data_IF_287490683524
#
_entry.id   IF_287490683524
#
_cell.length_a   1.000
_cell.length_b   1.000
_cell.length_c   1.000
_cell.angle_alpha   90.00
_cell.angle_beta   90.00
_cell.angle_gamma   90.00
#
_symmetry.space_group_name_H-M   'P 1'
#
loop_
_entity.id
_entity.type
_entity.pdbx_description
1 polymer ?
#
# COMPACT_ATOMS: atom_id res chain seq x y z
N UNK A 1 13.93 27.43 -0.36
CA UNK A 1 13.72 26.38 -1.52
C UNK A 1 13.18 25.31 -1.28
N UNK A 2 11.62 25.17 -1.96
CA UNK A 2 11.16 23.88 -1.15
C UNK A 2 10.95 23.10 -0.46
N UNK A 3 10.10 22.92 0.80
CA UNK A 3 10.21 21.65 1.45
C UNK A 3 9.19 20.18 0.49
N UNK A 4 9.75 19.49 0.33
CA UNK A 4 9.45 18.08 -0.18
C UNK A 4 7.84 18.13 -0.02
N UNK A 5 6.74 17.98 -0.94
CA UNK A 5 5.21 17.73 -1.52
C UNK A 5 5.87 15.92 -1.37
N UNK A 6 5.95 15.45 -0.26
CA UNK A 6 6.19 13.41 -0.84
C UNK A 6 4.24 13.58 -0.09
N UNK A 7 3.44 13.52 -0.83
CA UNK A 7 2.09 13.15 -0.86
C UNK A 7 2.39 11.45 -1.11
N UNK A 8 1.78 10.79 -0.15
CA UNK A 8 1.28 9.58 -0.12
C UNK A 8 0.96 9.51 -1.62
N UNK A 9 0.65 8.12 -2.16
CA UNK A 9 0.42 7.71 -3.18
C UNK A 9 -1.08 7.59 -3.34
N UNK A 10 -2.31 8.12 -3.97
CA UNK A 10 -3.42 7.98 -3.81
C UNK A 10 -3.90 6.40 -3.79
N UNK A 11 -4.62 5.70 -2.78
CA UNK A 11 -4.79 4.22 -3.02
C UNK A 11 -6.08 3.86 -3.81
N UNK A 12 -6.36 3.04 -4.75
CA UNK A 12 -7.85 2.47 -5.30
C UNK A 12 -8.64 2.43 -3.93
N UNK A 13 -8.19 1.78 -3.39
CA UNK A 13 -9.19 1.75 -1.79
C UNK A 13 -7.97 1.77 -0.87
N UNK A 14 -9.17 2.37 0.26
CA UNK A 14 -8.44 2.46 1.46
C UNK A 14 -9.50 1.71 2.40
N UNK A 15 -8.96 1.36 3.56
CA UNK A 15 -9.50 1.04 4.90
C UNK A 15 -9.32 1.81 6.03
N UNK A 16 -10.22 2.37 6.95
CA UNK A 16 -9.58 3.32 7.83
C UNK A 16 -10.38 3.04 9.10
N UNK A 17 -9.84 3.26 10.08
CA UNK A 17 -10.54 2.89 11.72
C UNK A 17 -11.21 4.34 12.50
N UNK A 18 -12.75 4.36 11.91
CA UNK A 18 -13.71 5.49 12.71
C UNK A 18 -15.20 4.80 12.12
N UNK A 19 -15.94 6.18 12.77
CA UNK A 19 -17.38 5.97 11.89
C UNK A 19 -17.68 7.23 10.51
N UNK A 20 -18.23 6.89 9.26
CA UNK A 20 -17.84 7.78 8.61
C UNK A 20 -18.10 9.73 8.49
N UNK A 21 -18.56 9.57 10.23
CA UNK A 21 -18.62 11.18 10.43
C UNK A 21 -17.24 11.79 10.95
N UNK A 22 -16.35 10.45 11.56
CA UNK A 22 -14.66 11.60 11.69
C UNK A 22 -14.31 11.82 10.70
N UNK A 23 -14.38 11.76 9.67
CA UNK A 23 -13.60 11.89 7.86
C UNK A 23 -14.12 12.76 7.22
N UNK A 24 -15.57 13.83 7.98
CA UNK A 24 -16.21 14.67 7.08
C UNK A 24 -15.02 15.82 6.83
N UNK A 25 -14.35 16.06 8.01
CA UNK A 25 -13.67 17.68 7.88
C UNK A 25 -11.84 17.38 7.17
N UNK A 26 -11.37 15.81 7.81
CA UNK A 26 -10.30 15.64 6.70
C UNK A 26 -10.20 14.43 6.61
N UNK A 27 -9.47 13.87 5.55
CA UNK A 27 -8.66 12.42 5.29
C UNK A 27 -8.15 11.66 6.53
N UNK A 28 -8.77 10.55 6.27
CA UNK A 28 -8.36 9.58 7.09
C UNK A 28 -7.00 9.80 6.75
N UNK A 29 -5.74 10.25 8.34
CA UNK A 29 -4.47 10.05 8.18
C UNK A 29 -3.86 9.04 8.47
N UNK A 30 -4.50 7.61 8.67
CA UNK A 30 -4.00 6.22 9.09
C UNK A 30 -4.64 5.54 8.48
N UNK A 31 -4.87 4.90 7.31
CA UNK A 31 -5.32 3.97 6.26
C UNK A 31 -4.91 2.46 7.26
N UNK A 32 -5.83 1.50 7.67
CA UNK A 32 -5.20 0.02 8.30
C UNK A 32 -4.90 -0.59 7.23
N UNK A 33 -5.25 -0.64 6.04
CA UNK A 33 -5.12 -1.14 5.17
C UNK A 33 -5.38 -0.18 3.29
N UNK A 34 -4.72 -0.82 2.66
CA UNK A 34 -4.59 -0.43 1.39
C UNK A 34 -4.19 -1.13 0.69
N UNK A 35 -5.09 -1.05 -0.51
CA UNK A 35 -5.77 -1.80 -1.29
C UNK A 35 -5.17 -1.12 -3.08
N UNK A 36 -4.55 -2.35 -4.07
CA UNK A 36 -4.31 -1.56 -5.18
C UNK A 36 -5.05 -2.63 -6.38
N UNK A 37 -5.42 -2.27 -7.29
CA UNK A 37 -6.12 -3.71 -8.03
C UNK A 37 -5.06 -3.45 -9.16
N UNK A 38 -4.28 -4.32 -9.62
CA UNK A 38 -3.78 -4.18 -10.76
C UNK A 38 -3.68 -5.05 -11.83
N UNK A 39 -3.83 -4.05 -13.24
CA UNK A 39 -3.52 -5.08 -14.37
C UNK A 39 -2.33 -4.61 -15.09
N UNK A 40 -1.45 -3.63 -15.44
CA UNK A 40 -1.05 -3.51 -16.31
C UNK A 40 -0.17 -2.51 -15.26
N UNK A 41 -0.30 -2.06 -14.26
CA UNK A 41 0.61 -1.16 -12.86
C UNK A 41 1.29 -2.40 -12.26
N UNK A 42 1.19 -3.69 -12.36
CA UNK A 42 1.24 -4.72 -11.20
C UNK A 42 2.74 -4.68 -10.80
N UNK A 43 3.20 -3.81 -11.60
CA UNK A 43 5.20 -4.33 -11.33
C UNK A 43 5.43 -2.71 -11.03
N UNK A 44 5.05 -1.55 -11.06
CA UNK A 44 4.77 -0.73 -10.22
C UNK A 44 4.11 -0.63 -8.94
N UNK A 45 3.17 -1.21 -8.78
CA UNK A 45 2.35 -1.35 -7.66
C UNK A 45 3.26 -2.47 -6.59
N UNK A 46 4.11 -3.49 -6.99
CA UNK A 46 4.97 -4.10 -6.28
C UNK A 46 6.18 -3.72 -5.78
N UNK A 47 6.90 -2.46 -6.66
CA UNK A 47 8.10 -2.12 -6.31
C UNK A 47 7.86 -0.55 -6.11
N UNK A 48 7.22 0.35 -6.78
CA UNK A 48 7.37 1.76 -6.34
C UNK A 48 6.21 2.17 -4.58
N UNK A 49 5.01 1.57 -5.29
CA UNK A 49 3.67 1.73 -4.14
C UNK A 49 4.33 1.05 -3.15
N UNK A 50 4.86 -0.85 -3.44
CA UNK A 50 4.99 -1.35 -2.02
C UNK A 50 6.13 -0.73 -0.97
N UNK A 51 6.82 0.23 -1.95
CA UNK A 51 8.05 0.83 -1.04
C UNK A 51 7.72 2.19 -0.55
N UNK A 52 6.51 2.70 -0.93
CA UNK A 52 6.35 4.40 -0.46
C UNK A 52 5.16 3.73 1.02
N UNK A 53 4.33 2.52 0.68
CA UNK A 53 3.36 1.94 1.85
C UNK A 53 4.16 1.74 2.95
N UNK A 54 5.45 1.35 2.97
CA UNK A 54 6.04 0.24 3.77
C UNK A 54 6.63 1.00 4.78
N UNK A 55 7.38 2.38 3.75
CA UNK A 55 7.96 3.61 4.33
C UNK A 55 7.02 4.59 5.45
N UNK A 56 5.70 4.70 4.81
CA UNK A 56 4.44 5.15 5.35
C UNK A 56 4.30 4.51 6.87
N UNK A 57 4.85 3.12 7.20
CA UNK A 57 4.35 2.34 8.46
C UNK A 57 3.26 1.32 7.79
N UNK A 58 2.52 1.67 6.92
CA UNK A 58 1.15 0.89 6.82
C UNK A 58 1.43 -0.66 6.93
N UNK A 59 0.33 -1.25 8.06
CA UNK A 59 0.70 -2.63 8.16
C UNK A 59 0.36 -3.55 7.45
N UNK A 60 -0.59 -3.49 6.54
CA UNK A 60 -1.16 -3.88 5.37
C UNK A 60 -1.29 -3.29 4.18
N UNK A 61 -0.76 -4.02 3.22
CA UNK A 61 -0.80 -3.48 1.78
C UNK A 61 -1.02 -4.33 0.75
N UNK A 62 -1.89 -4.82 0.23
CA UNK A 62 -2.48 -5.41 -0.67
C UNK A 62 -2.30 -5.25 -2.19
N UNK A 63 -2.16 -6.13 -3.02
CA UNK A 63 -2.32 -6.41 -4.60
C UNK A 63 -3.41 -7.01 -5.11
N UNK A 64 -4.44 -6.83 -5.50
CA UNK A 64 -5.05 -7.25 -6.28
C UNK A 64 -4.89 -7.93 -7.73
N UNK A 65 -3.74 -8.73 -7.88
CA UNK A 65 -3.05 -8.83 -9.41
C UNK A 65 -4.38 -9.79 -10.09
N UNK A 66 -4.83 -8.99 -11.31
CA UNK A 66 -5.69 -9.72 -12.33
C UNK A 66 -4.85 -10.15 -13.24
N UNK A 67 -3.59 -10.25 -13.74
CA UNK A 67 -2.64 -11.20 -14.55
C UNK A 67 -2.81 -12.47 -14.00
N UNK A 68 -2.47 -12.48 -12.64
CA UNK A 68 -2.25 -13.93 -12.22
C UNK A 68 -3.79 -14.18 -11.36
N UNK A 69 -4.89 -13.39 -11.23
CA UNK A 69 -5.37 -13.59 -10.66
C UNK A 69 -5.46 -13.89 -8.85
N UNK A 70 -4.40 -13.97 -8.22
CA UNK A 70 -4.35 -13.70 -6.86
C UNK A 70 -4.48 -12.55 -6.52
N UNK A 71 -4.21 -12.73 -4.95
CA UNK A 71 -4.46 -11.06 -4.02
C UNK A 71 -3.07 -11.73 -3.67
N UNK A 72 -1.89 -10.89 -3.71
CA UNK A 72 -0.81 -10.35 -2.92
C UNK A 72 -0.86 -9.34 -1.13
N UNK A 73 -0.67 -10.38 -0.62
CA UNK A 73 -0.86 -9.55 0.78
C UNK A 73 0.42 -9.26 1.62
N UNK A 74 0.78 -8.14 2.02
CA UNK A 74 1.99 -7.56 1.99
C UNK A 74 2.01 -6.79 3.66
N UNK A 75 3.05 -7.78 4.23
CA UNK A 75 2.84 -7.68 5.52
C UNK A 75 4.34 -6.92 6.57
N UNK A 76 4.28 -6.72 7.67
CA UNK A 76 5.72 -6.39 8.32
C UNK A 76 6.26 -5.62 7.71
N UNK A 77 5.97 -4.30 7.35
CA UNK A 77 7.33 -3.31 7.12
C UNK A 77 8.10 -2.99 7.54
N UNK A 78 9.70 -3.28 6.75
CA UNK A 78 10.47 -3.04 6.96
C UNK A 78 11.82 -2.01 6.52
N UNK A 79 13.08 -1.57 7.15
CA UNK A 79 13.95 -1.35 6.29
C UNK A 79 14.49 -2.15 5.07
N UNK A 80 14.64 -2.07 3.46
CA UNK A 80 15.19 -2.75 2.95
C UNK A 80 15.84 -1.83 2.00
N UNK A 81 17.11 -2.10 1.75
CA UNK A 81 18.53 -1.43 1.13
C UNK A 81 18.35 -1.72 -0.09
N UNK A 82 17.55 -2.66 -1.02
CA UNK A 82 17.21 -2.85 -2.09
C UNK A 82 16.33 -2.47 -3.00
N UNK A 83 14.90 -1.51 -1.92
CA UNK A 83 13.42 -0.92 -2.30
C UNK A 83 13.76 0.54 -2.62
N UNK A 84 13.48 1.11 -3.60
CA UNK A 84 13.15 2.38 -4.19
C UNK A 84 13.20 3.05 -3.42
N UNK A 85 12.78 3.16 -2.33
CA UNK A 85 12.28 4.06 -1.20
C UNK A 85 13.02 3.25 -0.01
N UNK A 86 14.01 2.16 0.53
CA UNK A 86 14.79 2.01 1.62
C UNK A 86 13.57 1.14 2.52
N UNK A 87 12.70 0.72 2.42
CA UNK A 87 11.67 0.09 2.97
C UNK A 87 10.71 -0.99 2.30
N UNK A 88 10.37 -2.18 2.67
CA UNK A 88 9.63 -3.20 1.82
C UNK A 88 8.99 -3.69 2.89
N UNK A 89 7.74 -5.07 2.40
CA UNK A 89 7.38 -5.87 3.75
C UNK A 89 8.21 -7.03 3.41
N UNK A 90 8.33 -7.64 4.73
CA UNK A 90 8.99 -8.73 4.78
C UNK A 90 7.71 -10.29 4.83
N UNK A 91 6.91 -10.27 4.75
CA UNK A 91 6.21 -11.13 4.76
C UNK A 91 5.49 -10.86 3.43
N UNK A 92 5.18 -11.78 2.51
CA UNK A 92 4.45 -11.93 1.15
C UNK A 92 3.68 -12.84 1.63
N UNK A 93 2.24 -12.79 1.55
CA UNK A 93 0.92 -14.74 1.60
C UNK A 93 0.38 -13.76 -0.16
N UNK A 94 0.23 -15.35 -1.25
CA UNK A 94 0.04 -15.49 -2.05
C UNK A 94 -1.54 -16.05 -2.07
N UNK A 95 -2.50 -15.51 -2.52
CA UNK A 95 -4.11 -15.85 -2.31
C UNK A 95 -4.81 -16.19 -3.04
N UNK A 96 -5.16 -17.55 -3.59
CA UNK A 96 -5.73 -17.79 -4.66
C UNK A 96 -7.24 -17.61 -4.79
N UNK A 97 -8.14 -17.77 -5.56
CA UNK A 97 -9.53 -18.09 -5.74
C UNK A 97 -9.92 -19.39 -5.17
N UNK A 98 -10.94 -19.39 -4.45
CA UNK A 98 -11.18 -21.26 -4.43
C UNK A 98 -11.67 -21.92 -5.00
#
# INVERSE_FOLDING_TARGET
>A
MALDDTSEPEPDVAVVRGELRDYLDAHPADPVLVVEVSLTSLEFDRVHKSSLYARAGRPEYWIVNLVDRVVEVRRAPAPAASAPYGWDYTTVEILSPG
#
